data_IF_451925940399
#
_entry.id   IF_451925940399
#
_cell.length_a   1.000
_cell.length_b   1.000
_cell.length_c   1.000
_cell.angle_alpha   90.00
_cell.angle_beta   90.00
_cell.angle_gamma   90.00
#
_symmetry.space_group_name_H-M   'P 1'
#
loop_
_entity.id
_entity.type
_entity.pdbx_description
1 polymer ?
#
# COMPACT_ATOMS: atom_id res chain seq x y z
N UNK A 1 -14.59 42.14 -22.58
CA UNK A 1 -14.86 41.43 -21.40
C UNK A 1 -13.26 41.73 -20.25
N UNK A 2 -13.59 42.49 -19.74
CA UNK A 2 -12.31 43.18 -18.94
C UNK A 2 -12.59 42.32 -17.47
N UNK A 3 -10.97 42.06 -17.69
CA UNK A 3 -10.36 41.11 -16.34
C UNK A 3 -10.12 41.90 -15.09
N UNK A 4 -11.56 41.85 -13.70
CA UNK A 4 -11.41 42.81 -12.80
C UNK A 4 -10.36 41.64 -11.80
N UNK A 5 -9.05 42.37 -11.61
CA UNK A 5 -8.43 42.03 -10.56
C UNK A 5 -8.48 42.96 -9.53
N UNK A 6 -9.05 41.79 -8.68
CA UNK A 6 -8.61 42.52 -7.32
C UNK A 6 -7.73 43.64 -6.94
N UNK A 7 -7.94 44.38 -6.53
CA UNK A 7 -6.31 45.24 -5.85
C UNK A 7 -6.38 45.39 -4.51
N UNK A 8 -5.34 45.73 -3.76
CA UNK A 8 -5.11 45.31 -2.63
C UNK A 8 -5.23 46.78 -2.17
N UNK A 9 -4.69 47.42 -1.04
CA UNK A 9 -5.35 49.22 0.16
C UNK A 9 -3.98 49.71 -0.94
N UNK A 10 -3.11 49.39 -1.58
CA UNK A 10 -2.01 50.20 -1.87
C UNK A 10 -2.08 49.90 -2.96
N UNK A 11 -3.57 49.17 -4.31
CA UNK A 11 -3.60 49.57 -5.28
C UNK A 11 -2.49 48.39 -6.38
N UNK A 12 -1.95 47.47 -5.65
CA UNK A 12 -1.50 46.08 -6.24
C UNK A 12 -2.40 45.11 -6.30
N UNK A 13 -2.06 44.47 -7.73
CA UNK A 13 -2.62 43.13 -7.78
C UNK A 13 -2.59 42.20 -6.38
N UNK A 14 -3.61 41.98 -5.78
CA UNK A 14 -4.11 40.55 -4.94
C UNK A 14 -3.23 39.59 -5.48
N UNK A 15 -2.31 38.95 -5.34
CA UNK A 15 -1.56 37.97 -5.47
C UNK A 15 -2.45 37.06 -4.58
N UNK A 16 -3.31 36.10 -5.16
CA UNK A 16 -3.49 34.21 -4.93
C UNK A 16 -2.64 33.97 -4.06
N UNK A 17 -2.98 33.30 -2.94
CA UNK A 17 -2.24 32.12 -2.22
C UNK A 17 -1.17 31.11 -3.07
N UNK A 18 -0.12 30.99 -3.04
CA UNK A 18 1.00 30.27 -3.92
C UNK A 18 -0.20 28.93 -3.91
N UNK A 19 -0.19 28.36 -4.93
CA UNK A 19 -0.80 26.61 -5.04
C UNK A 19 -0.38 25.55 -4.11
N UNK A 20 -0.71 24.98 -3.33
CA UNK A 20 -0.29 24.37 -2.49
C UNK A 20 0.73 23.17 -3.12
N UNK A 21 2.19 23.22 -2.58
CA UNK A 21 2.91 22.55 -3.10
C UNK A 21 2.79 21.05 -2.93
N UNK A 22 1.94 20.49 -3.69
CA UNK A 22 1.64 18.93 -3.43
C UNK A 22 2.69 17.91 -3.49
N UNK A 23 2.96 16.96 -2.68
CA UNK A 23 4.24 15.89 -2.73
C UNK A 23 3.42 14.90 -3.97
N UNK A 24 4.44 14.73 -4.93
CA UNK A 24 3.93 13.73 -5.48
C UNK A 24 4.21 12.13 -5.14
N UNK A 25 3.20 11.02 -4.67
CA UNK A 25 3.09 10.19 -4.39
C UNK A 25 3.36 9.58 -5.98
N UNK A 26 4.32 8.36 -4.57
CA UNK A 26 5.08 7.31 -6.21
C UNK A 26 3.71 6.45 -6.49
N UNK A 27 3.54 5.88 -7.52
CA UNK A 27 3.28 5.23 -7.97
C UNK A 27 3.95 3.60 -7.71
N UNK A 28 3.39 2.47 -6.84
CA UNK A 28 4.44 1.36 -6.81
C UNK A 28 4.28 0.43 -8.32
N UNK A 29 5.37 0.13 -8.55
CA UNK A 29 5.42 -0.58 -9.97
C UNK A 29 6.08 -2.16 -9.59
N UNK A 30 5.50 -2.47 -9.85
CA UNK A 30 6.00 -4.69 -10.59
C UNK A 30 6.58 -4.62 -11.26
N UNK A 31 7.45 -4.74 -10.69
CA UNK A 31 8.79 -4.63 -12.25
C UNK A 31 9.53 -6.43 -12.53
N UNK A 32 8.98 -7.22 -11.28
CA UNK A 32 9.52 -8.86 -11.24
C UNK A 32 7.84 -9.56 -11.39
N UNK A 33 7.89 -10.82 -11.22
CA UNK A 33 6.85 -11.63 -10.83
C UNK A 33 7.59 -12.60 -9.99
N UNK A 34 8.66 -12.25 -8.77
CA UNK A 34 9.22 -12.66 -7.99
C UNK A 34 7.95 -12.53 -6.30
N UNK A 35 8.56 -13.28 -5.57
CA UNK A 35 8.08 -13.40 -4.31
C UNK A 35 8.36 -12.02 -3.28
N UNK A 36 9.10 -11.98 -3.39
CA UNK A 36 9.74 -10.41 -2.26
C UNK A 36 9.14 -9.38 -3.35
N UNK A 37 9.18 -9.16 -4.46
CA UNK A 37 8.46 -8.14 -5.20
C UNK A 37 6.83 -8.03 -5.37
N UNK A 38 6.16 -9.53 -5.39
CA UNK A 38 4.56 -9.41 -5.21
C UNK A 38 4.37 -8.85 -3.33
N UNK A 39 5.21 -9.36 -2.14
CA UNK A 39 5.08 -9.21 -1.01
C UNK A 39 5.22 -7.32 -0.74
N UNK A 40 6.13 -6.86 -1.53
CA UNK A 40 6.15 -5.58 -1.30
C UNK A 40 5.37 -4.73 -2.33
N UNK A 41 4.99 -5.02 -3.19
CA UNK A 41 3.48 -4.64 -4.05
C UNK A 41 2.55 -4.64 -3.66
N UNK A 42 1.95 -5.92 -2.50
CA UNK A 42 1.20 -5.79 -1.93
C UNK A 42 1.15 -4.97 -0.60
N UNK A 43 2.24 -4.75 -0.19
CA UNK A 43 2.13 -3.85 0.77
C UNK A 43 2.32 -1.70 0.82
N UNK A 44 2.92 -1.86 -0.48
CA UNK A 44 2.77 -0.58 -0.99
C UNK A 44 1.85 0.04 -1.48
N UNK A 45 0.99 -1.14 -2.17
CA UNK A 45 -0.29 -0.45 -3.33
C UNK A 45 -1.49 0.05 -1.92
N UNK A 46 -1.50 -0.22 -0.87
CA UNK A 46 -2.81 0.10 0.06
C UNK A 46 -2.48 1.32 0.73
N UNK A 47 -1.34 1.71 0.43
CA UNK A 47 -0.35 3.16 1.29
C UNK A 47 -0.94 3.85 0.23
N UNK A 48 -0.59 3.66 -1.45
CA UNK A 48 -0.16 4.32 -2.15
C UNK A 48 -2.05 5.03 -2.22
N UNK A 49 -2.88 3.99 -2.40
CA UNK A 49 -4.08 4.07 -2.08
C UNK A 49 -4.92 4.89 -1.03
N UNK A 50 -4.41 5.14 0.11
CA UNK A 50 -4.49 5.80 1.21
C UNK A 50 -4.16 7.27 0.70
N UNK A 51 -2.62 7.38 0.99
CA UNK A 51 -2.21 8.47 0.55
C UNK A 51 -3.01 9.37 -0.34
N UNK A 52 -3.56 8.62 -2.11
CA UNK A 52 -3.51 9.74 -2.72
C UNK A 52 -5.11 9.89 -2.25
N UNK A 53 -6.12 8.92 -1.62
CA UNK A 53 -7.49 9.57 -1.14
C UNK A 53 -6.84 10.65 -0.07
N UNK A 54 -6.12 10.43 0.68
CA UNK A 54 -5.85 12.11 1.73
C UNK A 54 -5.65 13.36 1.02
N UNK A 55 -4.82 13.54 -0.38
CA UNK A 55 -4.52 14.33 -1.30
C UNK A 55 -6.02 14.79 -1.92
N UNK A 56 -6.91 13.93 -2.32
CA UNK A 56 -7.72 13.65 -3.42
C UNK A 56 -9.01 14.62 -2.10
N UNK A 57 -9.05 14.60 -1.21
CA UNK A 57 -9.86 15.36 0.14
C UNK A 57 -9.10 16.33 0.36
N UNK A 58 -8.20 16.66 -0.11
CA UNK A 58 -7.24 18.37 -0.01
C UNK A 58 -7.75 19.19 -1.31
N UNK A 59 -7.38 18.37 -2.29
CA UNK A 59 -7.29 19.09 -3.32
C UNK A 59 -8.93 19.52 -4.43
N UNK A 60 -10.12 18.40 -3.84
CA UNK A 60 -11.44 18.14 -4.41
C UNK A 60 -11.59 17.54 -5.72
N UNK A 61 -10.25 17.20 -6.07
CA UNK A 61 -10.23 16.00 -7.00
C UNK A 61 -10.98 14.66 -6.43
N UNK A 62 -11.94 13.93 -7.91
CA UNK A 62 -11.77 12.78 -8.02
C UNK A 62 -11.32 11.76 -7.70
N UNK A 63 -10.95 10.78 -6.52
CA UNK A 63 -10.18 9.36 -6.18
C UNK A 63 -9.87 8.74 -7.43
N UNK A 64 -11.38 8.32 -8.29
CA UNK A 64 -11.11 7.62 -9.39
C UNK A 64 -9.81 7.75 -10.61
N UNK A 65 -9.67 9.76 -10.91
CA UNK A 65 -9.44 9.55 -11.84
C UNK A 65 -7.55 10.37 -11.32
N UNK A 66 -7.54 9.71 -9.89
CA UNK A 66 -6.07 10.32 -9.45
C UNK A 66 -5.19 8.66 -9.38
N UNK A 67 -6.15 7.92 -8.74
CA UNK A 67 -5.54 6.47 -8.72
C UNK A 67 -5.10 5.72 -9.84
N UNK A 68 -3.87 5.48 -9.97
CA UNK A 68 -3.22 4.93 -11.35
C UNK A 68 -3.60 3.07 -10.95
N UNK A 69 -4.50 2.58 -12.29
CA UNK A 69 -5.01 0.80 -12.40
C UNK A 69 -3.76 0.19 -11.47
N UNK A 70 -4.35 -1.24 -11.66
CA UNK A 70 -3.12 -2.32 -11.00
C UNK A 70 -2.37 -3.03 -12.35
N UNK A 71 -2.90 -2.73 -13.51
CA UNK A 71 -2.52 -3.03 -14.97
C UNK A 71 -1.69 -2.21 -15.26
N UNK A 72 -1.60 -1.03 -14.89
CA UNK A 72 -0.90 0.40 -15.31
C UNK A 72 0.45 0.27 -14.40
N UNK A 73 0.56 -0.34 -13.36
CA UNK A 73 1.27 -0.67 -12.11
C UNK A 73 2.74 -1.18 -12.57
N UNK A 74 1.91 -2.19 -13.55
CA UNK A 74 2.85 -3.43 -13.64
C UNK A 74 3.91 -3.22 -14.71
N UNK A 75 4.99 -3.74 -15.03
CA UNK A 75 5.89 -3.31 -16.11
C UNK A 75 5.57 -4.02 -16.89
N UNK A 76 6.13 -3.35 -18.00
CA UNK A 76 5.38 -4.37 -19.52
C UNK A 76 5.86 -5.94 -19.88
N UNK A 77 7.11 -5.91 -19.08
CA UNK A 77 7.80 -7.56 -19.50
C UNK A 77 6.67 -8.50 -18.41
N UNK A 78 6.09 -8.19 -17.42
CA UNK A 78 5.45 -8.63 -16.20
C UNK A 78 4.25 -9.10 -16.98
N UNK A 79 3.59 -7.59 -17.37
CA UNK A 79 2.66 -7.62 -18.00
C UNK A 79 2.01 -8.71 -19.35
N UNK A 80 3.07 -8.65 -20.14
CA UNK A 80 3.01 -9.85 -21.20
C UNK A 80 3.13 -11.29 -20.41
N UNK A 81 4.04 -11.60 -19.55
CA UNK A 81 4.31 -12.70 -18.93
C UNK A 81 2.78 -13.33 -18.84
N UNK A 82 2.11 -12.52 -17.50
CA UNK A 82 1.08 -12.46 -17.38
C UNK A 82 -0.44 -12.86 -18.12
N UNK A 83 -0.32 -12.08 -19.58
CA UNK A 83 -1.30 -12.05 -20.48
C UNK A 83 -1.45 -13.59 -21.07
N UNK A 84 -0.10 -13.62 -21.68
CA UNK A 84 0.63 -15.03 -22.51
C UNK A 84 0.76 -16.23 -21.70
N UNK A 85 0.57 -16.71 -20.34
CA UNK A 85 1.39 -17.59 -19.82
C UNK A 85 0.02 -17.92 -18.83
N UNK A 86 0.38 -17.05 -18.03
CA UNK A 86 -0.79 -17.11 -16.35
C UNK A 86 -2.24 -17.24 -17.26
N UNK A 87 -3.00 -15.95 -18.10
CA UNK A 87 -3.94 -16.41 -18.02
C UNK A 87 -4.70 -16.49 -19.58
N UNK A 88 -3.54 -16.79 -20.19
CA UNK A 88 -3.54 -16.84 -21.68
C UNK A 88 -5.07 -16.08 -22.28
N UNK A 89 -4.47 -15.12 -22.92
CA UNK A 89 -5.84 -13.76 -22.92
C UNK A 89 -4.76 -13.11 -23.33
N UNK A 90 -5.84 -11.94 -24.05
CA UNK A 90 -5.44 -10.45 -24.58
C UNK A 90 -5.29 -9.80 -23.90
N UNK A 91 -4.23 -8.64 -23.77
CA UNK A 91 -4.14 -7.21 -23.35
C UNK A 91 -5.26 -6.73 -22.69
N UNK A 92 -6.10 -6.37 -23.66
CA UNK A 92 -7.65 -5.84 -23.36
C UNK A 92 -8.52 -6.55 -22.66
N UNK A 93 -8.25 -7.73 -22.63
CA UNK A 93 -9.21 -8.99 -21.63
C UNK A 93 -8.64 -8.90 -19.89
N UNK A 94 -7.68 -8.38 -20.08
CA UNK A 94 -7.14 -8.93 -18.68
C UNK A 94 -7.43 -7.91 -17.78
N UNK A 95 -8.65 -7.86 -16.71
CA UNK A 95 -8.74 -6.75 -15.64
C UNK A 95 -7.73 -7.20 -14.39
N UNK A 96 -7.96 -5.14 -13.87
CA UNK A 96 -7.33 -4.87 -12.56
C UNK A 96 -8.00 -6.25 -11.77
N UNK A 97 -9.03 -6.88 -11.53
CA UNK A 97 -9.65 -7.96 -10.70
C UNK A 97 -8.70 -9.32 -10.86
N UNK A 98 -8.87 -9.48 -11.94
CA UNK A 98 -7.87 -10.82 -11.93
C UNK A 98 -6.38 -10.87 -11.70
N UNK A 99 -5.81 -9.44 -11.66
CA UNK A 99 -4.64 -9.60 -11.84
C UNK A 99 -4.37 -9.30 -10.23
N UNK A 100 -4.98 -8.78 -9.63
CA UNK A 100 -5.06 -9.27 -8.48
C UNK A 100 -5.27 -10.14 -7.30
N UNK A 101 -6.45 -11.15 -7.90
CA UNK A 101 -6.59 -12.06 -8.03
C UNK A 101 -5.56 -13.08 -7.76
N UNK A 102 -4.42 -13.14 -8.81
CA UNK A 102 -3.38 -13.80 -8.98
C UNK A 102 -2.23 -13.22 -8.18
N UNK A 103 -1.87 -12.00 -8.39
CA UNK A 103 -1.25 -11.60 -7.29
C UNK A 103 -1.29 -12.22 -5.52
N UNK A 104 -2.19 -12.35 -4.95
CA UNK A 104 -2.86 -12.65 -3.90
C UNK A 104 -2.97 -14.38 -4.03
N UNK A 105 -3.07 -15.41 -5.01
CA UNK A 105 -2.74 -16.22 -5.31
C UNK A 105 -1.22 -16.88 -4.95
N UNK A 106 -0.72 -16.13 -6.26
CA UNK A 106 0.91 -16.41 -5.73
C UNK A 106 1.38 -15.94 -4.89
N UNK A 107 1.30 -15.07 -4.16
CA UNK A 107 1.99 -14.92 -2.70
C UNK A 107 1.42 -15.15 -1.61
N UNK A 108 0.02 -15.85 -1.62
CA UNK A 108 -0.66 -16.88 -0.29
C UNK A 108 -0.03 -18.02 -0.70
N UNK A 109 0.30 -18.79 -2.57
CA UNK A 109 0.78 -20.37 -2.33
C UNK A 109 1.59 -20.45 -1.60
N UNK A 110 2.66 -19.60 -1.13
CA UNK A 110 3.97 -19.95 -0.58
C UNK A 110 3.61 -19.70 1.00
N UNK A 111 2.74 -19.15 1.47
CA UNK A 111 2.52 -19.13 3.16
C UNK A 111 1.87 -20.91 3.37
N UNK A 112 1.35 -21.50 2.10
CA UNK A 112 1.19 -22.70 2.99
C UNK A 112 2.24 -24.05 2.49
N UNK A 113 3.27 -23.63 2.11
CA UNK A 113 4.17 -24.62 1.61
C UNK A 113 5.50 -24.06 2.34
N UNK A 114 5.29 -22.97 2.85
CA UNK A 114 6.55 -22.52 3.80
C UNK A 114 5.78 -22.47 4.85
N UNK A 115 4.91 -22.77 6.27
CA UNK A 115 4.95 -22.38 7.32
C UNK A 115 6.24 -22.13 8.30
N UNK A 116 6.55 -20.92 7.93
CA UNK A 116 7.68 -20.29 8.87
C UNK A 116 7.63 -20.67 10.20
N UNK A 117 8.86 -22.11 10.59
CA UNK A 117 9.07 -22.51 12.48
C UNK A 117 8.25 -21.23 12.94
N UNK A 118 7.13 -20.88 13.03
CA UNK A 118 6.13 -19.58 13.79
C UNK A 118 6.89 -19.56 15.41
N UNK A 119 6.86 -20.88 15.81
CA UNK A 119 7.35 -20.88 17.25
C UNK A 119 9.00 -20.80 17.48
N UNK A 120 9.91 -21.07 16.36
CA UNK A 120 11.47 -20.89 16.23
C UNK A 120 11.61 -19.34 15.95
N UNK A 121 11.08 -18.77 15.21
CA UNK A 121 11.11 -17.44 14.59
C UNK A 121 10.54 -16.33 15.57
N UNK A 122 9.54 -16.49 16.51
CA UNK A 122 9.03 -15.61 17.57
C UNK A 122 10.18 -15.72 18.85
N UNK A 123 10.51 -17.36 18.96
CA UNK A 123 11.62 -17.39 20.31
C UNK A 123 13.09 -17.16 19.98
N UNK A 124 13.36 -16.92 18.08
CA UNK A 124 14.64 -15.97 18.46
C UNK A 124 14.50 -14.52 18.41
N UNK A 125 13.89 -13.59 17.75
CA UNK A 125 13.75 -12.78 17.41
C UNK A 125 12.72 -11.66 18.61
N UNK A 126 12.17 -12.32 19.41
CA UNK A 126 10.88 -11.70 20.10
C UNK A 126 11.06 -12.21 21.61
N UNK A 127 12.11 -10.89 22.38
CA UNK A 127 12.29 -11.30 23.84
C UNK A 127 12.00 -9.69 24.32
N UNK A 128 11.17 -9.76 25.77
CA UNK A 128 11.29 -8.67 26.78
C UNK A 128 12.94 -8.27 26.64
N UNK A 129 13.32 -7.06 26.28
CA UNK A 129 14.40 -6.43 26.47
C UNK A 129 14.84 -5.90 28.13
N UNK A 130 15.33 -7.21 28.78
CA UNK A 130 15.39 -6.93 30.21
C UNK A 130 16.63 -5.86 30.90
N UNK A 131 17.13 -5.01 29.52
CA UNK A 131 17.92 -4.32 29.69
C UNK A 131 17.37 -2.68 30.16
N UNK A 132 16.05 -2.55 29.95
CA UNK A 132 15.14 -1.52 30.04
C UNK A 132 14.40 -1.31 31.37
N UNK A 133 14.81 -0.21 32.14
CA UNK A 133 14.42 -0.04 33.86
C UNK A 133 12.80 0.40 33.74
N UNK A 134 12.17 0.94 32.75
CA UNK A 134 10.41 1.00 32.66
C UNK A 134 9.64 -0.05 32.13
N UNK A 135 9.11 -0.85 33.12
CA UNK A 135 8.45 -1.67 32.99
C UNK A 135 7.05 -1.40 31.70
N UNK A 136 7.22 -0.31 31.65
CA UNK A 136 5.90 0.49 30.45
C UNK A 136 6.27 0.32 29.18
N UNK A 137 7.87 0.90 29.46
CA UNK A 137 8.44 1.12 27.96
C UNK A 137 9.04 -0.88 28.11
N UNK A 138 9.43 -1.43 28.15
CA UNK A 138 9.49 -2.68 28.02
C UNK A 138 8.81 -3.75 27.36
N UNK A 139 7.64 -3.51 27.80
CA UNK A 139 6.13 -4.06 27.45
C UNK A 139 5.90 -3.35 26.06
N UNK A 140 5.84 -1.85 25.73
CA UNK A 140 5.56 -1.31 24.70
C UNK A 140 6.67 -1.99 23.56
N UNK A 141 7.85 -1.96 23.63
CA UNK A 141 8.84 -2.58 23.18
C UNK A 141 8.38 -3.54 22.40
N UNK A 142 8.28 -4.87 23.40
CA UNK A 142 7.25 -5.72 22.50
C UNK A 142 6.60 -6.14 22.03
N UNK A 143 5.52 -5.23 22.04
CA UNK A 143 4.69 -5.72 21.30
C UNK A 143 4.72 -4.72 19.92
N UNK A 144 5.92 -3.71 19.76
CA UNK A 144 5.86 -2.58 18.89
C UNK A 144 7.10 -4.31 18.08
N UNK A 145 8.09 -4.70 18.81
CA UNK A 145 8.68 -5.69 17.88
C UNK A 145 7.98 -6.91 17.58
N UNK A 146 6.88 -7.22 18.19
CA UNK A 146 6.30 -8.12 17.48
C UNK A 146 5.16 -7.83 16.63
N UNK A 147 5.14 -6.39 15.99
CA UNK A 147 4.02 -5.81 15.24
C UNK A 147 5.00 -5.73 13.92
N UNK A 148 5.83 -5.59 14.22
CA UNK A 148 7.43 -5.19 12.69
C UNK A 148 7.48 -6.89 12.40
N UNK A 149 7.70 -7.96 14.04
CA UNK A 149 7.82 -9.32 12.69
C UNK A 149 6.51 -10.13 12.25
N UNK A 150 5.41 -9.40 12.47
CA UNK A 150 4.01 -9.44 11.73
C UNK A 150 4.10 -9.28 10.62
N UNK A 151 4.41 -7.99 10.48
CA UNK A 151 4.16 -6.87 9.06
C UNK A 151 5.23 -7.61 8.31
N UNK A 152 6.72 -7.15 8.81
CA UNK A 152 7.52 -7.78 7.98
C UNK A 152 7.60 -9.85 7.15
N UNK A 153 6.83 -10.72 7.88
CA UNK A 153 6.46 -12.27 7.80
C UNK A 153 5.24 -12.13 7.08
N UNK A 154 4.91 -10.93 7.00
CA UNK A 154 2.93 -11.13 6.32
C UNK A 154 2.15 -12.00 7.14
N UNK A 155 2.25 -12.31 7.84
CA UNK A 155 1.54 -12.79 10.01
C UNK A 155 0.57 -12.09 9.73
N UNK A 156 0.37 -10.82 9.26
CA UNK A 156 -1.02 -10.28 9.83
C UNK A 156 -2.53 -11.17 9.74
N UNK A 157 -2.40 -11.87 8.85
CA UNK A 157 -3.75 -12.76 8.37
C UNK A 157 -3.91 -13.86 9.47
N UNK A 158 -2.66 -13.98 9.88
CA UNK A 158 -2.96 -15.13 11.07
C UNK A 158 -3.24 -15.31 12.21
N UNK A 159 -2.65 -13.78 12.75
CA UNK A 159 -2.77 -13.09 14.14
C UNK A 159 -4.31 -12.10 13.71
N UNK A 160 -4.97 -12.54 13.32
CA UNK A 160 -6.39 -11.77 13.20
C UNK A 160 -6.72 -10.16 12.88
N UNK A 161 -5.17 -9.87 12.37
CA UNK A 161 -5.05 -8.17 12.10
C UNK A 161 -5.43 -8.29 10.81
N UNK A 162 -5.44 -8.68 10.04
CA UNK A 162 -6.43 -9.27 8.55
C UNK A 162 -7.60 -7.71 8.64
N UNK A 163 -8.17 -6.46 8.52
CA UNK A 163 -8.47 -5.50 8.52
C UNK A 163 -10.13 -6.64 8.72
N UNK A 164 -10.83 -6.54 9.24
CA UNK A 164 -12.56 -6.91 9.93
C UNK A 164 -13.53 -6.02 8.55
N UNK A 165 -13.28 -6.45 7.53
CA UNK A 165 -14.06 -6.16 6.07
C UNK A 165 -14.92 -7.85 6.46
N UNK A 166 -15.94 -7.80 7.69
CA UNK A 166 -16.65 -8.65 8.29
C UNK A 166 -17.82 -7.85 8.38
N UNK A 167 -18.71 -7.26 7.63
CA UNK A 167 -20.42 -7.25 7.83
C UNK A 167 -20.51 -6.23 9.19
N UNK A 168 -20.81 -5.65 9.48
CA UNK A 168 -21.54 -4.63 10.53
C UNK A 168 -22.40 -3.86 9.75
N UNK A 169 -23.84 -3.92 9.18
CA UNK A 169 -25.27 -4.76 9.80
C UNK A 169 -26.16 -4.04 8.82
N UNK A 170 -27.67 -4.94 8.62
CA UNK A 170 -28.81 -5.28 8.60
C UNK A 170 -29.07 -3.62 7.68
#
# INVERSE_FOLDING_TARGET
>A
MTRNNELDTDGDVKMSVAPPVYALIKTPKLAKWSQPALAVFRCERPQYGTENWELCVTTGEAHKNVLVTVKSSIEWKVHKYLVHYIFKTTVFALTDEAICREIERKAGSLMNDHVPDVEKMFGENLKIDTSEKDAEAQVANYFIGFDNLVEDNVLAVWVGRAEANASAGK
#
